data_IF_518784089904
#
_entry.id   IF_518784089904
#
_cell.length_a   1.000
_cell.length_b   1.000
_cell.length_c   1.000
_cell.angle_alpha   90.00
_cell.angle_beta   90.00
_cell.angle_gamma   90.00
#
_symmetry.space_group_name_H-M   'P 1'
#
loop_
_entity.id
_entity.type
_entity.pdbx_description
1 polymer ?
#
# COMPACT_ATOMS: atom_id res chain seq x y z
N UNK A 1 26.71 8.18 0.13
CA UNK A 1 27.15 9.78 -0.15
C UNK A 1 25.00 9.71 -0.43
N UNK A 2 24.67 10.42 0.58
CA UNK A 2 23.33 10.16 0.47
C UNK A 2 22.99 11.48 -0.66
N UNK A 3 21.94 11.35 -1.63
CA UNK A 3 21.72 12.27 -3.24
C UNK A 3 20.07 12.27 -2.81
N UNK A 4 20.02 13.40 -3.73
CA UNK A 4 18.43 13.61 -4.09
C UNK A 4 17.63 12.82 -4.02
N UNK A 5 17.89 11.28 -5.12
CA UNK A 5 16.69 10.68 -5.41
C UNK A 5 16.55 10.01 -3.77
N UNK A 6 17.42 9.42 -3.42
CA UNK A 6 17.39 8.24 -2.18
C UNK A 6 16.30 8.90 -1.18
N UNK A 7 16.64 10.28 -1.08
CA UNK A 7 15.80 11.21 0.17
C UNK A 7 14.14 11.22 -0.11
N UNK A 8 14.30 11.41 -1.71
CA UNK A 8 12.39 11.16 -2.25
C UNK A 8 12.02 9.77 -2.09
N UNK A 9 12.79 8.56 -2.30
CA UNK A 9 12.20 7.60 -1.86
C UNK A 9 11.98 7.14 -0.45
N UNK A 10 12.39 7.89 0.44
CA UNK A 10 12.40 7.82 2.07
C UNK A 10 11.28 8.36 2.02
N UNK A 11 11.09 9.43 1.79
CA UNK A 11 9.58 9.66 1.46
C UNK A 11 8.15 9.18 0.81
N UNK A 12 8.40 8.84 0.04
CA UNK A 12 7.44 7.90 -0.17
C UNK A 12 7.47 6.33 0.30
N UNK A 13 8.55 6.07 0.82
CA UNK A 13 8.09 4.78 2.03
C UNK A 13 7.76 5.25 3.11
N UNK A 14 7.73 6.55 3.49
CA UNK A 14 7.26 6.52 4.81
C UNK A 14 5.59 6.63 4.43
N UNK A 15 5.18 7.42 3.48
CA UNK A 15 3.71 7.70 3.18
C UNK A 15 3.04 5.95 2.98
N UNK A 16 4.09 5.57 2.24
CA UNK A 16 3.82 4.13 1.98
C UNK A 16 3.23 3.08 3.39
N UNK A 17 4.30 3.63 4.13
CA UNK A 17 4.55 2.66 5.17
C UNK A 17 2.93 3.26 6.37
N UNK A 18 3.09 4.49 6.83
CA UNK A 18 2.05 4.90 7.13
C UNK A 18 0.33 4.75 6.90
N UNK A 19 0.75 4.46 5.70
CA UNK A 19 -0.92 4.35 4.63
C UNK A 19 -1.10 2.83 5.27
N UNK A 20 -0.25 2.14 4.40
CA UNK A 20 -0.29 0.43 5.36
C UNK A 20 -0.70 0.22 6.41
N UNK A 21 -0.78 0.92 7.68
CA UNK A 21 -0.37 0.81 9.21
C UNK A 21 -1.77 1.33 9.69
N UNK A 22 -2.66 2.19 8.57
CA UNK A 22 -3.79 3.07 8.92
C UNK A 22 -5.11 1.92 7.84
N UNK A 23 -4.45 1.02 7.19
CA UNK A 23 -5.34 0.15 6.18
C UNK A 23 -5.40 -0.87 7.32
N UNK A 24 -4.40 -1.58 7.88
CA UNK A 24 -4.04 -2.48 8.71
C UNK A 24 -5.14 -2.74 9.91
N UNK A 25 -4.99 -1.24 10.75
CA UNK A 25 -5.93 -1.15 11.41
C UNK A 25 -6.78 -1.40 10.84
N UNK A 26 -7.85 -0.50 9.93
CA UNK A 26 -9.35 -0.83 9.50
C UNK A 26 -9.52 -1.82 9.33
N UNK A 27 -8.74 -3.06 8.54
CA UNK A 27 -8.07 -4.53 8.34
C UNK A 27 -8.86 -5.47 10.06
N UNK A 28 -8.41 -4.54 10.75
CA UNK A 28 -8.91 -5.63 12.20
C UNK A 28 -10.20 -5.38 12.57
N UNK A 29 -10.62 -4.00 12.02
CA UNK A 29 -11.91 -3.93 12.80
C UNK A 29 -13.04 -4.27 11.78
N UNK A 30 -12.52 -4.70 9.80
CA UNK A 30 -13.51 -4.93 9.38
C UNK A 30 -12.45 -5.59 8.47
N UNK A 31 -12.52 -7.14 8.62
CA UNK A 31 -11.98 -8.58 8.23
C UNK A 31 -12.18 -8.33 6.44
N UNK A 32 -13.45 -8.02 6.23
CA UNK A 32 -14.57 -8.18 5.19
C UNK A 32 -13.71 -7.42 4.27
N UNK A 33 -13.23 -6.08 3.91
CA UNK A 33 -12.50 -5.54 4.04
C UNK A 33 -11.59 -6.18 2.97
N UNK A 34 -10.73 -7.35 2.98
CA UNK A 34 -10.65 -8.30 2.23
C UNK A 34 -11.34 -8.85 0.84
N UNK A 35 -12.86 -8.47 0.65
CA UNK A 35 -13.48 -8.80 -0.58
C UNK A 35 -13.30 -7.43 -1.14
N UNK A 36 -13.23 -6.84 -0.30
CA UNK A 36 -13.04 -5.01 -1.45
C UNK A 36 -11.62 -5.13 -2.32
N UNK A 37 -10.54 -5.94 -1.28
CA UNK A 37 -9.16 -5.53 -1.67
C UNK A 37 -9.42 -6.75 -2.97
N UNK A 38 -10.24 -7.89 -2.99
CA UNK A 38 -9.96 -9.09 -4.12
C UNK A 38 -11.05 -8.09 -5.04
N UNK A 39 -12.08 -7.81 -5.07
CA UNK A 39 -12.80 -6.93 -6.08
C UNK A 39 -12.11 -6.03 -7.05
N UNK A 40 -10.85 -4.87 -5.91
CA UNK A 40 -10.38 -4.35 -6.96
C UNK A 40 -9.42 -5.23 -7.28
N UNK A 41 -8.69 -6.04 -7.32
CA UNK A 41 -7.62 -6.66 -8.10
C UNK A 41 -8.50 -7.76 -9.12
N UNK A 42 -9.58 -7.85 -9.26
CA UNK A 42 -10.22 -8.70 -10.53
C UNK A 42 -10.79 -7.55 -11.43
N UNK A 43 -10.94 -6.31 -11.23
CA UNK A 43 -11.35 -5.09 -11.97
C UNK A 43 -9.87 -4.84 -12.66
N UNK A 44 -8.78 -4.17 -11.64
CA UNK A 44 -7.67 -3.96 -12.96
C UNK A 44 -6.96 -5.16 -13.35
N UNK A 45 -7.21 -6.50 -12.95
CA UNK A 45 -6.52 -7.28 -14.03
C UNK A 45 -6.99 -7.02 -15.53
N UNK A 46 -8.15 -7.02 -15.08
CA UNK A 46 -9.13 -6.85 -16.46
C UNK A 46 -8.79 -5.65 -17.53
N UNK A 47 -8.71 -4.80 -16.63
CA UNK A 47 -8.50 -3.44 -17.34
C UNK A 47 -6.52 -3.03 -17.58
N UNK A 48 -5.62 -4.12 -16.93
CA UNK A 48 -4.45 -4.00 -17.06
C UNK A 48 -4.43 -5.12 -18.00
N UNK A 49 -4.82 -5.90 -18.89
CA UNK A 49 -4.52 -7.25 -19.49
C UNK A 49 -3.09 -7.38 -20.22
N UNK A 50 -2.90 -6.26 -20.66
CA UNK A 50 -1.78 -6.18 -21.25
C UNK A 50 -0.47 -5.92 -20.33
N UNK A 51 -0.05 -5.93 -19.57
CA UNK A 51 0.55 -5.80 -18.50
C UNK A 51 0.94 -6.81 -17.91
N UNK A 52 2.32 -7.40 -17.97
CA UNK A 52 2.34 -8.49 -17.27
C UNK A 52 2.94 -8.42 -15.96
N UNK A 53 3.61 -7.14 -16.07
CA UNK A 53 4.47 -6.69 -14.53
C UNK A 53 3.45 -6.59 -13.33
N UNK A 54 2.59 -5.93 -14.05
CA UNK A 54 1.28 -5.65 -12.89
C UNK A 54 0.30 -6.56 -12.28
N UNK A 55 0.22 -7.30 -13.85
CA UNK A 55 -0.70 -8.73 -13.51
C UNK A 55 0.24 -10.39 -12.37
N UNK A 56 1.56 -9.91 -12.36
CA UNK A 56 2.45 -10.44 -11.64
C UNK A 56 2.02 -9.80 -10.01
N UNK A 57 1.85 -8.89 -9.95
CA UNK A 57 2.07 -8.01 -8.30
C UNK A 57 0.40 -8.15 -8.11
N UNK A 58 -0.22 -8.24 -9.22
CA UNK A 58 -2.37 -8.60 -8.40
C UNK A 58 -1.67 -10.02 -8.18
N UNK A 59 -1.05 -10.88 -8.54
CA UNK A 59 -1.12 -12.69 -8.57
C UNK A 59 -0.71 -12.54 -7.34
N UNK A 60 0.32 -11.88 -6.78
CA UNK A 60 1.27 -12.00 -5.75
C UNK A 60 0.08 -11.71 -4.07
N UNK A 61 -0.38 -10.39 -4.82
CA UNK A 61 -1.41 -9.75 -3.76
C UNK A 61 -2.62 -11.05 -3.40
N UNK A 62 -3.11 -11.92 -4.19
CA UNK A 62 -4.52 -12.98 -4.30
C UNK A 62 -4.09 -13.33 -3.49
N UNK A 63 -2.58 -14.23 -3.16
CA UNK A 63 -2.28 -14.89 -2.17
C UNK A 63 -1.85 -14.72 -0.88
N UNK A 64 -1.50 -13.52 -0.85
CA UNK A 64 -1.41 -12.84 -0.31
C UNK A 64 -2.80 -12.48 0.84
N UNK A 65 -3.87 -12.44 0.14
CA UNK A 65 -5.17 -12.24 0.81
C UNK A 65 -6.10 -13.56 1.43
N UNK A 66 -5.14 -14.50 0.62
CA UNK A 66 -6.05 -16.11 1.23
C UNK A 66 -5.39 -16.25 2.36
N UNK A 67 -4.55 -15.40 3.32
CA UNK A 67 -3.94 -15.94 4.35
C UNK A 67 -4.66 -14.81 5.57
N UNK A 68 -4.41 -15.15 6.75
CA UNK A 68 -5.09 -14.83 7.94
C UNK A 68 -4.57 -13.41 7.93
N UNK A 69 -5.52 -12.40 8.32
CA UNK A 69 -6.04 -11.20 8.73
C UNK A 69 -4.43 -10.59 8.87
N UNK A 70 -3.71 -11.39 10.37
CA UNK A 70 -3.01 -11.07 10.86
C UNK A 70 -1.70 -10.76 10.22
N UNK A 71 -1.21 -11.84 8.80
CA UNK A 71 -0.52 -12.01 7.93
C UNK A 71 -0.60 -10.62 7.06
N UNK A 72 -1.91 -10.34 6.68
CA UNK A 72 -2.20 -9.31 5.76
C UNK A 72 -1.69 -8.39 6.39
N UNK A 73 -1.80 -8.04 7.92
CA UNK A 73 -1.78 -6.52 8.53
C UNK A 73 -0.28 -6.40 8.68
N UNK A 74 0.65 -8.01 8.64
CA UNK A 74 2.13 -8.11 8.90
C UNK A 74 2.39 -7.36 7.99
N UNK A 75 2.43 -7.42 6.38
CA UNK A 75 2.76 -7.38 5.18
C UNK A 75 2.65 -5.42 5.39
N UNK A 76 1.07 -5.13 5.48
CA UNK A 76 1.09 -3.78 5.25
C UNK A 76 1.47 -3.19 6.49
N UNK A 77 2.34 -3.80 6.98
CA UNK A 77 2.97 -2.61 8.18
C UNK A 77 4.80 -3.07 8.19
N UNK A 78 4.64 -3.59 7.20
CA UNK A 78 6.19 -4.29 7.21
C UNK A 78 7.77 -2.91 6.37
N UNK A 79 8.11 -2.95 7.40
CA UNK A 79 9.23 -1.81 6.57
C UNK A 79 10.34 -2.35 5.12
N UNK A 80 10.22 -3.58 4.62
CA UNK A 80 10.94 -4.64 3.81
C UNK A 80 10.90 -3.87 2.52
N UNK A 81 11.99 -3.84 1.83
CA UNK A 81 11.66 -3.42 0.12
C UNK A 81 10.21 -4.75 -0.50
N UNK A 82 10.44 -5.62 0.22
CA UNK A 82 9.13 -6.45 -0.73
C UNK A 82 7.73 -5.89 -0.75
N UNK A 83 7.63 -5.50 1.38
CA UNK A 83 6.73 -4.77 1.34
C UNK A 83 6.09 -3.39 0.57
N UNK A 84 7.35 -2.71 0.34
CA UNK A 84 7.21 -1.53 -0.34
C UNK A 84 6.65 -1.76 -1.31
N UNK A 85 7.06 -2.59 -2.19
CA UNK A 85 7.26 -3.15 -3.28
C UNK A 85 5.63 -3.32 -3.62
N UNK A 86 5.30 -4.27 -2.78
CA UNK A 86 3.47 -4.52 -3.17
C UNK A 86 2.60 -3.67 -2.52
N UNK A 87 3.17 -2.60 -1.90
CA UNK A 87 1.94 -1.36 -1.37
C UNK A 87 2.01 -0.49 -2.38
N UNK A 88 3.11 -0.35 -3.45
CA UNK A 88 2.95 0.39 -4.62
C UNK A 88 1.81 0.34 -5.08
N UNK A 89 1.30 -1.18 -5.45
CA UNK A 89 -0.15 -1.24 -6.08
C UNK A 89 -1.19 -2.21 -5.35
N UNK A 90 -1.18 -1.46 -3.77
CA UNK A 90 -2.04 -2.02 -2.80
C UNK A 90 -3.24 -1.86 -3.31
N UNK A 91 -4.30 -3.17 -3.13
CA UNK A 91 -5.54 -3.79 -3.53
C UNK A 91 -6.49 -2.62 -2.58
N UNK A 92 -6.02 -2.52 -1.82
CA UNK A 92 -7.02 -1.51 -0.55
C UNK A 92 -6.96 0.09 -0.77
N UNK A 93 -7.04 0.32 -2.05
CA UNK A 93 -6.94 1.19 -2.51
C UNK A 93 -8.32 1.94 -2.72
N UNK A 94 -8.44 3.13 -1.72
CA UNK A 94 -10.08 2.98 -2.01
C UNK A 94 -10.64 3.09 -0.19
N UNK A 95 -9.69 2.24 0.71
CA UNK A 95 -10.75 2.01 1.75
C UNK A 95 -10.41 3.25 2.76
N UNK A 96 -9.21 3.90 2.81
CA UNK A 96 -9.12 5.42 3.55
C UNK A 96 -9.82 6.20 2.72
N UNK A 97 -10.70 7.27 3.21
CA UNK A 97 -10.62 8.56 2.28
C UNK A 97 -9.89 9.47 1.99
N UNK A 98 -10.20 9.78 0.42
CA UNK A 98 -8.92 10.93 0.20
C UNK A 98 -8.66 12.16 1.09
N UNK A 99 -9.54 12.75 2.52
CA UNK A 99 -8.86 13.58 2.99
C UNK A 99 -7.43 12.84 3.95
N UNK A 100 -7.86 11.29 4.65
CA UNK A 100 -7.10 10.94 5.05
C UNK A 100 -5.79 10.50 4.25
N UNK A 101 -5.39 10.21 3.28
CA UNK A 101 -4.48 10.01 2.36
C UNK A 101 -4.00 11.41 2.23
N UNK A 102 -4.65 12.59 2.03
CA UNK A 102 -4.35 13.74 1.65
C UNK A 102 -3.22 14.16 3.06
N UNK A 103 -3.90 13.99 4.25
CA UNK A 103 -2.81 14.60 4.78
C UNK A 103 -2.01 13.68 5.89
N UNK A 104 -2.22 12.77 5.10
CA UNK A 104 -0.94 11.59 5.26
C UNK A 104 0.35 12.59 4.73
N UNK A 105 0.46 12.46 3.40
CA UNK A 105 1.19 12.72 2.28
C UNK A 105 1.49 14.40 2.74
N UNK A 106 0.63 14.96 3.29
CA UNK A 106 1.08 16.50 3.67
C UNK A 106 2.12 16.60 4.59
N UNK A 107 1.87 15.61 5.87
CA UNK A 107 2.29 15.22 6.90
C UNK A 107 4.18 15.20 6.31
N UNK A 108 4.21 14.60 5.50
CA UNK A 108 5.60 14.04 5.34
C UNK A 108 6.22 14.62 4.28
N UNK A 109 5.74 15.55 3.80
CA UNK A 109 5.98 16.16 2.29
C UNK A 109 6.46 17.68 2.59
N UNK A 110 6.03 17.98 4.21
CA UNK A 110 6.61 18.84 4.85
C UNK A 110 7.74 19.09 5.76
N UNK A 111 7.90 18.10 6.09
CA UNK A 111 8.64 17.89 7.41
C UNK A 111 9.99 18.03 6.79
N UNK A 112 10.65 18.01 5.49
CA UNK A 112 12.05 18.37 5.45
C UNK A 112 11.97 20.01 4.92
N UNK A 113 10.82 20.32 4.64
CA UNK A 113 11.21 22.08 5.02
C UNK A 113 11.50 22.61 5.60
N UNK A 114 11.41 22.51 6.87
CA UNK A 114 11.89 23.17 8.19
C UNK A 114 12.92 23.21 8.32
N UNK A 115 13.72 22.51 7.87
CA UNK A 115 15.40 21.94 8.00
C UNK A 115 15.94 23.26 6.93
#
# INVERSE_FOLDING_TARGET
MVNSANMKHSETDQVSLELGRRVAERLRWQPELVAFALANLARWSRQNIAAPSLLRCYAEWQIILSRPVDEICDLLCAATEDAQRLRQNSPFAGVLAPAEVWAVKSRFRHAPATA
#
